data_IF_017662222562
#
_entry.id   IF_017662222562
#
_cell.length_a   1.000
_cell.length_b   1.000
_cell.length_c   1.000
_cell.angle_alpha   90.00
_cell.angle_beta   90.00
_cell.angle_gamma   90.00
#
_symmetry.space_group_name_H-M   'P 1'
#
loop_
_entity.id
_entity.type
_entity.pdbx_description
1 polymer ?
#
# COMPACT_ATOMS: atom_id res chain seq x y z
N UNK A 1 12.34 5.58 -6.57
CA UNK A 1 11.25 4.46 -6.22
C UNK A 1 11.71 3.34 -6.99
N UNK A 2 11.34 2.38 -6.08
CA UNK A 2 11.56 1.23 -5.90
C UNK A 2 10.41 0.15 -6.81
N UNK A 3 10.78 -0.74 -7.50
CA UNK A 3 10.14 -1.81 -7.87
C UNK A 3 8.74 -2.28 -7.17
N UNK A 4 8.80 -1.98 -5.93
CA UNK A 4 7.92 -2.28 -4.98
C UNK A 4 6.68 -1.28 -4.62
N UNK A 5 7.28 0.32 -4.45
CA UNK A 5 6.73 1.51 -4.09
C UNK A 5 6.22 1.27 -6.16
N UNK A 6 6.50 1.06 -6.88
CA UNK A 6 6.04 1.65 -8.49
C UNK A 6 4.56 0.32 -8.49
N UNK A 7 4.80 -1.00 -7.68
CA UNK A 7 3.49 -1.79 -7.81
C UNK A 7 2.61 -0.76 -6.70
N UNK A 8 2.84 -0.79 -5.97
CA UNK A 8 1.90 0.24 -4.32
C UNK A 8 0.95 1.40 -5.50
N UNK A 9 1.79 2.00 -5.91
CA UNK A 9 1.82 3.35 -7.28
C UNK A 9 0.43 2.95 -7.66
N UNK A 10 1.14 1.82 -9.05
CA UNK A 10 0.01 1.06 -9.50
C UNK A 10 -1.18 0.98 -9.45
N UNK A 11 -1.55 0.03 -8.41
CA UNK A 11 -2.65 -0.44 -7.55
C UNK A 11 -3.22 0.95 -6.98
N UNK A 12 -2.71 2.07 -6.88
CA UNK A 12 -3.27 3.20 -6.21
C UNK A 12 -3.96 4.02 -6.90
N UNK A 13 -3.21 3.70 -8.48
CA UNK A 13 -3.94 4.59 -9.58
C UNK A 13 -5.24 3.90 -10.10
N UNK A 14 -4.94 2.60 -10.15
CA UNK A 14 -6.01 1.46 -10.65
C UNK A 14 -7.18 1.76 -9.69
N UNK A 15 -6.92 1.73 -8.56
CA UNK A 15 -7.99 1.87 -7.39
C UNK A 15 -8.41 3.24 -7.52
N UNK A 16 -8.01 4.28 -7.67
CA UNK A 16 -8.65 5.82 -8.17
C UNK A 16 -7.72 6.54 -6.49
N UNK A 17 -6.91 5.45 -5.76
CA UNK A 17 -6.24 6.52 -4.00
C UNK A 17 -5.63 7.32 -4.32
N UNK A 18 -4.50 7.44 -5.48
CA UNK A 18 -3.30 7.88 -5.91
C UNK A 18 -3.41 8.92 -5.39
N UNK A 19 -4.09 10.17 -5.36
CA UNK A 19 -4.39 11.50 -4.36
C UNK A 19 -4.35 11.27 -3.18
N UNK A 20 -5.20 10.37 -2.56
CA UNK A 20 -5.51 10.32 -1.11
C UNK A 20 -4.25 9.56 -0.72
N UNK A 21 -3.26 8.64 -1.25
CA UNK A 21 -2.32 7.64 -0.92
C UNK A 21 -1.09 8.53 0.16
N UNK A 22 -0.51 8.52 0.80
CA UNK A 22 0.85 9.54 1.55
C UNK A 22 1.64 8.01 1.84
N UNK A 23 2.82 8.22 1.91
CA UNK A 23 3.95 7.12 2.11
C UNK A 23 4.64 8.41 3.48
N UNK A 24 5.24 7.80 4.20
CA UNK A 24 5.94 8.59 5.46
C UNK A 24 6.60 7.29 5.77
N UNK A 25 8.10 7.82 6.43
CA UNK A 25 8.85 6.82 6.77
C UNK A 25 8.98 7.54 8.34
N UNK A 26 8.47 6.52 9.44
CA UNK A 26 8.86 6.91 10.81
C UNK A 26 9.37 6.41 11.85
N UNK A 27 10.45 6.61 12.61
CA UNK A 27 11.27 6.13 13.10
C UNK A 27 11.49 4.73 12.81
N UNK A 28 11.28 3.30 12.57
CA UNK A 28 11.36 2.15 12.37
C UNK A 28 10.11 1.51 11.23
N UNK A 29 9.14 2.13 10.49
CA UNK A 29 8.49 2.34 10.04
C UNK A 29 8.03 2.51 8.82
N UNK A 30 7.56 1.87 7.95
CA UNK A 30 6.87 2.93 6.93
C UNK A 30 5.40 2.68 7.03
N UNK A 31 4.37 3.86 6.78
CA UNK A 31 3.44 3.88 6.67
C UNK A 31 2.46 4.26 5.37
N UNK A 32 1.72 3.61 4.99
CA UNK A 32 0.80 4.00 4.01
C UNK A 32 -0.62 4.37 4.16
N UNK A 33 -0.86 5.82 4.51
CA UNK A 33 -1.69 6.48 4.58
C UNK A 33 -3.05 7.11 3.35
N UNK A 34 -4.21 6.28 3.47
CA UNK A 34 -5.02 6.78 2.54
C UNK A 34 -6.16 7.78 3.66
N UNK A 35 -5.70 8.52 2.98
CA UNK A 35 -7.06 9.76 3.93
C UNK A 35 -8.03 10.27 3.03
N UNK A 36 -8.96 11.14 3.58
CA UNK A 36 -10.18 11.79 3.20
C UNK A 36 -10.77 10.85 2.93
N UNK A 37 -11.38 9.89 3.83
CA UNK A 37 -12.37 8.76 3.19
C UNK A 37 -13.73 8.82 4.42
N UNK A 38 -13.84 10.16 4.51
CA UNK A 38 -15.26 10.93 5.16
C UNK A 38 -16.32 10.36 3.75
N UNK A 39 -15.96 10.59 2.70
CA UNK A 39 -17.01 10.51 1.43
C UNK A 39 -17.17 8.95 1.00
N UNK A 40 -17.88 8.32 0.87
CA UNK A 40 -18.46 6.94 0.23
C UNK A 40 -17.75 6.38 -0.85
N UNK A 41 -17.38 7.26 -1.83
CA UNK A 41 -16.63 7.05 -2.71
C UNK A 41 -15.15 6.80 -2.50
N UNK A 42 -14.54 7.96 -1.84
CA UNK A 42 -13.25 7.34 -1.12
C UNK A 42 -13.15 6.57 -0.70
N UNK A 43 -14.11 6.38 -0.03
CA UNK A 43 -14.12 4.43 1.26
C UNK A 43 -13.81 3.23 0.33
N UNK A 44 -14.66 3.77 -0.69
CA UNK A 44 -14.99 2.15 -1.47
C UNK A 44 -13.72 2.46 -2.67
N UNK A 45 -13.01 3.20 -2.80
CA UNK A 45 -12.04 3.04 -3.73
C UNK A 45 -11.12 2.56 -2.45
N UNK A 46 -10.77 2.93 -1.49
CA UNK A 46 -9.76 2.87 -0.72
C UNK A 46 -9.94 1.10 -0.11
N UNK A 47 -11.18 0.72 0.27
CA UNK A 47 -11.33 -1.11 0.27
C UNK A 47 -10.84 -1.29 -1.22
N UNK A 48 -11.11 -1.19 -2.59
CA UNK A 48 -10.61 -1.92 -3.47
C UNK A 48 -9.39 -1.93 -3.22
N UNK A 49 -8.34 -0.53 -3.00
CA UNK A 49 -6.93 -0.86 -3.24
C UNK A 49 -6.65 -1.78 -1.97
N UNK A 50 -7.43 -1.50 -0.64
CA UNK A 50 -6.37 -2.70 0.57
C UNK A 50 -6.68 -3.97 0.17
N UNK A 51 -8.21 -4.50 -0.90
CA UNK A 51 -7.79 -5.74 -1.31
C UNK A 51 -7.06 -6.30 -2.02
N UNK A 52 -5.97 -4.86 -3.40
CA UNK A 52 -5.41 -5.80 -3.89
C UNK A 52 -4.22 -5.62 -3.36
N UNK A 53 -4.27 -4.64 -2.37
CA UNK A 53 -2.68 -4.82 -1.44
C UNK A 53 -2.85 -5.66 -0.13
N UNK A 54 -3.70 -6.39 -0.12
CA UNK A 54 -3.80 -7.36 0.63
C UNK A 54 -3.40 -8.89 -0.07
N UNK A 55 -3.42 -9.02 -1.29
CA UNK A 55 -3.30 -10.00 -2.19
C UNK A 55 -1.47 -9.95 -2.09
N UNK A 56 -0.71 -8.63 -2.96
CA UNK A 56 0.48 -8.24 -3.02
C UNK A 56 1.00 -8.54 -1.78
N UNK A 57 0.70 -8.21 -0.52
CA UNK A 57 1.53 -8.92 0.91
C UNK A 57 1.43 -9.92 1.10
N UNK A 58 0.61 -10.30 0.82
CA UNK A 58 0.16 -11.93 1.04
C UNK A 58 1.59 -12.56 -0.21
N UNK A 59 1.65 -12.47 -1.38
CA UNK A 59 2.59 -12.67 -2.13
C UNK A 59 3.88 -12.56 -1.45
N UNK A 60 4.06 -11.71 -1.35
CA UNK A 60 5.68 -10.86 -0.87
C UNK A 60 5.62 -11.41 1.02
N UNK A 61 4.83 -11.96 1.18
CA UNK A 61 5.37 -12.72 2.36
C UNK A 61 5.59 -11.57 3.34
N UNK A 62 4.42 -10.44 3.73
CA UNK A 62 4.41 -9.42 4.38
C UNK A 62 2.95 -9.55 4.69
N UNK A 63 3.33 -9.03 6.02
CA UNK A 63 2.02 -8.94 7.56
C UNK A 63 1.13 -7.69 7.00
N UNK A 64 0.12 -7.61 7.07
CA UNK A 64 -1.42 -6.48 6.36
C UNK A 64 -1.40 -6.23 7.90
N UNK A 65 -1.04 -4.70 8.42
CA UNK A 65 -1.39 -4.35 9.94
C UNK A 65 -2.07 -2.92 9.20
N UNK A 66 -3.63 -3.00 9.82
CA UNK A 66 -3.92 -1.95 9.40
C UNK A 66 -4.77 -1.30 10.77
N UNK A 67 -4.49 0.02 10.46
CA UNK A 67 -5.46 0.85 11.63
C UNK A 67 -6.38 1.88 11.13
N UNK A 68 -7.67 1.87 11.68
CA UNK A 68 -8.23 2.97 11.01
C UNK A 68 -8.55 4.04 11.79
N UNK A 69 -8.55 5.26 11.52
CA UNK A 69 -9.05 6.79 11.96
C UNK A 69 -10.66 6.94 12.11
N UNK A 70 -11.19 7.13 12.90
CA UNK A 70 -12.69 7.73 12.92
C UNK A 70 -13.02 9.05 13.24
N UNK A 71 -14.00 9.91 12.60
CA UNK A 71 -14.33 11.02 13.00
C UNK A 71 -15.98 10.97 13.88
N UNK A 72 -16.42 11.53 14.72
CA UNK A 72 -17.49 11.04 15.30
C UNK A 72 -18.51 11.83 15.00
N UNK A 73 -19.47 11.55 14.83
CA UNK A 73 -20.84 12.21 14.43
C UNK A 73 -21.92 12.56 15.34
N UNK A 74 -22.90 12.74 15.10
CA UNK A 74 -24.15 12.95 16.00
C UNK A 74 -24.71 12.04 16.15
N UNK A 75 -25.59 11.57 16.86
CA UNK A 75 -26.69 10.10 16.86
C UNK A 75 -25.66 9.14 17.02
N UNK A 76 -24.30 9.17 17.77
CA UNK A 76 -23.49 7.89 18.11
C UNK A 76 -22.98 7.16 16.46
N UNK A 77 -22.97 8.00 15.84
CA UNK A 77 -22.32 7.70 14.03
C UNK A 77 -21.23 7.85 14.64
N UNK A 78 -19.98 7.79 13.32
CA UNK A 78 -19.07 7.59 12.78
C UNK A 78 -18.59 7.63 11.83
N UNK A 79 -17.80 8.46 11.26
CA UNK A 79 -17.25 8.34 9.54
C UNK A 79 -15.47 7.73 9.57
N UNK A 80 -15.28 7.09 8.48
CA UNK A 80 -13.48 6.85 8.58
C UNK A 80 -13.34 7.92 8.02
N UNK A 81 -11.69 8.25 8.88
CA UNK A 81 -11.57 9.35 8.29
C UNK A 81 -9.91 9.03 7.50
N UNK A 82 -9.29 8.09 7.95
CA UNK A 82 -8.30 7.82 7.12
C UNK A 82 -7.82 6.10 7.91
N UNK A 83 -7.02 5.56 6.63
CA UNK A 83 -6.85 3.87 7.29
C UNK A 83 -5.19 4.38 6.98
N UNK A 84 -4.30 3.80 7.69
CA UNK A 84 -3.11 3.18 7.78
C UNK A 84 -2.37 1.88 7.54
N UNK A 85 -1.47 1.58 6.62
CA UNK A 85 -0.98 0.44 7.00
C UNK A 85 0.14 0.33 6.92
N UNK A 86 0.61 -0.31 8.32
CA UNK A 86 2.52 -0.10 8.64
C UNK A 86 2.98 -1.08 8.55
N UNK A 87 4.42 -1.10 7.94
CA UNK A 87 5.15 -2.17 7.70
C UNK A 87 6.57 -1.49 8.28
N UNK A 88 7.32 -2.59 9.04
CA UNK A 88 8.65 -2.30 9.64
C UNK A 88 9.83 -2.00 8.41
N UNK A 89 10.45 -1.36 8.79
CA UNK A 89 11.09 -0.92 7.56
C UNK A 89 12.25 -2.15 7.06
N UNK A 90 12.59 -2.64 8.35
CA UNK A 90 12.83 -4.15 7.89
C UNK A 90 11.94 -4.77 6.83
N UNK A 91 10.93 -4.69 7.09
CA UNK A 91 9.71 -6.36 5.84
C UNK A 91 10.15 -5.44 4.66
N UNK A 92 10.04 -3.76 4.64
CA UNK A 92 9.61 -2.94 3.26
C UNK A 92 11.16 -3.37 2.83
N UNK A 93 12.45 -3.25 3.20
CA UNK A 93 13.73 -3.36 2.85
C UNK A 93 14.01 -4.84 2.14
N UNK A 94 13.32 -5.77 3.06
CA UNK A 94 13.71 -6.63 2.35
C UNK A 94 12.50 -7.35 1.16
N UNK A 95 11.30 -6.55 1.06
CA UNK A 95 10.50 -6.80 -0.23
C UNK A 95 11.16 -5.97 -1.20
N UNK A 96 11.44 -4.97 -1.37
CA UNK A 96 11.58 -4.28 -1.94
C UNK A 96 13.26 -4.71 -3.12
N UNK A 97 14.18 -5.69 -1.90
CA UNK A 97 15.03 -5.84 -2.36
C UNK A 97 15.03 -7.68 -2.94
N UNK A 98 14.19 -8.22 -2.83
CA UNK A 98 13.45 -9.20 -3.22
C UNK A 98 12.90 -9.14 -4.38
N UNK A 99 12.23 -8.44 -4.41
CA UNK A 99 11.09 -7.49 -6.11
C UNK A 99 12.63 -7.06 -6.95
N UNK A 100 13.87 -6.39 -6.28
CA UNK A 100 14.73 -5.79 -7.28
C UNK A 100 15.29 -7.34 -8.20
N UNK A 101 15.67 -8.09 -7.15
CA UNK A 101 16.46 -9.49 -7.30
C UNK A 101 15.53 -10.43 -8.43
N UNK A 102 14.28 -10.24 -8.47
CA UNK A 102 13.29 -10.99 -9.29
C UNK A 102 13.48 -9.93 -10.69
N UNK A 103 12.72 -8.76 -10.76
CA UNK A 103 12.98 -8.04 -12.04
C UNK A 103 14.42 -8.39 -12.49
N UNK A 104 15.43 -7.74 -12.04
CA UNK A 104 16.93 -8.22 -12.70
C UNK A 104 17.31 -9.62 -13.31
N UNK A 105 16.51 -10.68 -12.60
CA UNK A 105 16.98 -11.79 -13.16
C UNK A 105 15.91 -12.10 -14.36
N UNK A 106 14.62 -11.28 -14.61
CA UNK A 106 14.18 -12.09 -15.56
C UNK A 106 14.82 -11.31 -16.78
N UNK A 107 15.06 -9.75 -16.81
CA UNK A 107 15.64 -9.35 -17.45
C UNK A 107 17.23 -9.61 -17.55
N UNK A 108 18.05 -10.30 -17.25
CA UNK A 108 19.49 -11.28 -17.66
C UNK A 108 18.70 -12.19 -18.55
N UNK A 109 17.39 -13.05 -18.22
CA UNK A 109 17.26 -14.30 -19.13
C UNK A 109 16.42 -13.82 -19.98
N UNK A 110 15.83 -12.63 -20.33
CA UNK A 110 15.60 -12.14 -21.50
C UNK A 110 16.56 -11.96 -22.33
N UNK A 111 17.73 -11.20 -21.92
CA UNK A 111 18.36 -10.61 -22.45
C UNK A 111 19.78 -11.63 -22.92
N UNK A 112 19.67 -12.74 -22.47
CA UNK A 112 20.59 -14.02 -22.69
C UNK A 112 19.67 -14.69 -23.48
N UNK A 113 18.68 -14.63 -24.40
CA UNK A 113 18.10 -15.46 -25.13
C UNK A 113 17.67 -15.05 -26.63
N UNK A 114 18.58 -13.75 -26.87
CA UNK A 114 19.00 -13.58 -28.08
C UNK A 114 20.59 -14.04 -28.13
#
# INVERSE_FOLDING_TARGET
MTYFDRAINNFAEACKVSELLEKEEIENYIFLTINHLSSYGNLMHALQFLSALSDFFEQSNLPLRIQVTTIPLPHNESKVDSIDIRLLITEYNHAVRKMEEAVNQNDRNANQGE
#
